data_IF_891407756399
#
_entry.id   IF_891407756399
#
_cell.length_a   1.000
_cell.length_b   1.000
_cell.length_c   1.000
_cell.angle_alpha   90.00
_cell.angle_beta   90.00
_cell.angle_gamma   90.00
#
_symmetry.space_group_name_H-M   'P 1'
#
loop_
_entity.id
_entity.type
_entity.pdbx_description
1 polymer ?
#
# COMPACT_ATOMS: atom_id res chain seq x y z
N UNK A 1 -0.07 -10.48 10.61
CA UNK A 1 -1.14 -10.80 10.32
C UNK A 1 -1.65 -9.33 9.01
N UNK A 2 -2.00 -9.28 8.18
CA UNK A 2 -2.44 -8.29 7.58
C UNK A 2 -3.52 -7.46 7.98
N UNK A 3 -4.46 -7.95 9.13
CA UNK A 3 -5.54 -7.33 9.39
C UNK A 3 -5.00 -6.28 10.19
N UNK A 4 -3.73 -6.26 10.97
CA UNK A 4 -3.57 -4.72 11.51
C UNK A 4 -3.34 -3.76 11.13
N UNK A 5 -2.76 -4.17 9.66
CA UNK A 5 -2.12 -2.65 9.10
C UNK A 5 -3.25 -2.16 8.35
N UNK A 6 -3.93 -3.22 7.76
CA UNK A 6 -5.66 -2.89 7.07
C UNK A 6 -6.05 -1.50 8.08
N UNK A 7 -6.48 -2.17 9.42
CA UNK A 7 -6.76 -0.85 10.76
C UNK A 7 -6.28 0.46 10.11
N UNK A 8 -4.68 0.58 10.57
CA UNK A 8 -3.80 1.14 10.70
C UNK A 8 -4.17 2.54 9.32
N UNK A 9 -4.15 1.69 7.91
CA UNK A 9 -4.49 2.36 7.07
C UNK A 9 -6.15 3.12 7.15
N UNK A 10 -7.01 2.23 8.03
CA UNK A 10 -8.28 3.34 8.13
C UNK A 10 -8.43 4.38 8.82
N UNK A 11 -7.35 4.27 9.58
CA UNK A 11 -6.94 5.84 10.17
C UNK A 11 -6.09 6.88 9.88
N UNK A 12 -5.36 6.57 9.03
CA UNK A 12 -4.38 7.07 7.99
C UNK A 12 -5.49 8.42 7.09
N UNK A 13 -5.12 9.69 7.22
CA UNK A 13 -5.78 10.29 6.08
C UNK A 13 -5.58 10.32 4.63
N UNK A 14 -6.47 10.32 4.10
CA UNK A 14 -6.22 9.98 2.34
C UNK A 14 -5.79 11.36 2.00
N UNK A 15 -6.17 12.34 1.61
CA UNK A 15 -5.22 13.84 2.02
C UNK A 15 -3.79 13.68 1.57
N UNK A 16 -3.33 12.49 1.94
CA UNK A 16 -1.65 12.37 2.22
C UNK A 16 -1.36 11.80 0.96
N UNK A 17 -2.67 11.19 -0.07
CA UNK A 17 -2.52 10.26 -1.41
C UNK A 17 -2.33 11.28 -2.25
N UNK A 18 -1.54 11.90 -2.97
CA UNK A 18 -0.94 12.65 -3.75
C UNK A 18 -1.19 11.99 -5.35
N UNK A 19 -1.08 12.78 -6.11
CA UNK A 19 -1.09 12.77 -7.70
C UNK A 19 -0.94 10.89 -8.15
N UNK A 20 -2.20 10.47 -8.66
CA UNK A 20 -2.56 9.17 -9.30
C UNK A 20 -1.44 9.59 -10.77
N UNK A 21 -0.57 8.81 -10.76
CA UNK A 21 -0.09 8.45 -12.45
C UNK A 21 -0.21 7.27 -13.22
N UNK A 22 -0.28 6.79 -13.78
CA UNK A 22 -0.32 5.46 -14.86
C UNK A 22 0.32 4.94 -14.50
N UNK A 23 1.14 4.52 -13.78
CA UNK A 23 2.32 3.60 -13.10
C UNK A 23 2.12 3.51 -11.54
N UNK A 24 1.54 4.01 -11.04
CA UNK A 24 1.35 4.43 -9.39
C UNK A 24 1.29 5.48 -8.73
N UNK A 25 1.25 5.45 -7.30
CA UNK A 25 0.44 6.39 -6.32
C UNK A 25 1.67 7.06 -5.57
N UNK A 26 2.01 8.21 -5.29
CA UNK A 26 2.30 8.82 -4.50
C UNK A 26 1.84 8.97 -3.00
N UNK A 27 2.09 8.74 -2.37
CA UNK A 27 1.90 8.92 -0.81
C UNK A 27 2.73 9.99 0.43
N UNK A 28 2.51 10.42 0.82
CA UNK A 28 2.69 11.71 1.99
C UNK A 28 2.95 11.24 3.28
N UNK A 29 3.86 11.16 4.21
CA UNK A 29 3.33 10.67 5.26
C UNK A 29 2.66 12.41 6.31
N UNK A 30 1.85 11.87 6.96
CA UNK A 30 1.29 13.15 8.11
C UNK A 30 2.19 13.87 9.22
N UNK A 31 3.35 13.31 9.27
CA UNK A 31 4.34 13.19 10.47
C UNK A 31 6.12 13.56 9.96
N UNK A 32 5.98 13.39 8.76
CA UNK A 32 7.28 13.32 8.34
C UNK A 32 7.53 13.72 6.76
N UNK A 33 8.06 15.37 6.12
CA UNK A 33 8.22 15.20 5.10
C UNK A 33 8.67 14.18 3.82
N UNK A 34 8.34 13.03 4.39
CA UNK A 34 8.54 11.77 3.38
C UNK A 34 7.65 11.50 1.96
N UNK A 35 8.05 11.28 0.84
CA UNK A 35 7.00 10.92 0.50
C UNK A 35 7.33 9.03 -0.14
N UNK A 36 6.49 8.32 -0.13
CA UNK A 36 6.41 6.92 -0.39
C UNK A 36 5.75 7.17 -2.07
N UNK A 37 6.43 6.10 -3.05
CA UNK A 37 6.38 6.04 -3.93
C UNK A 37 5.24 4.55 -4.05
N UNK A 38 4.25 3.96 -4.45
CA UNK A 38 3.75 2.73 -4.74
C UNK A 38 3.29 2.62 -6.11
N UNK A 39 3.90 1.03 -6.95
CA UNK A 39 3.49 0.80 -7.51
C UNK A 39 2.83 -0.03 -7.77
N UNK A 40 1.59 -0.55 -9.03
CA UNK A 40 0.45 -1.64 -8.94
C UNK A 40 0.77 -2.28 -10.16
N UNK A 41 1.57 -3.27 -9.75
CA UNK A 41 2.04 -4.25 -10.73
C UNK A 41 0.77 -5.26 -10.79
N UNK A 42 -0.04 -5.44 -12.62
CA UNK A 42 -1.04 -6.75 -12.83
C UNK A 42 -0.50 -7.90 -13.19
N UNK A 43 0.25 -8.06 -11.96
CA UNK A 43 0.39 -10.10 -12.19
C UNK A 43 -0.51 -10.76 -11.53
N UNK A 44 -0.97 -11.53 -12.97
CA UNK A 44 -1.76 -12.65 -12.36
C UNK A 44 -0.97 -13.64 -11.40
N UNK A 45 -1.43 -13.64 -10.36
CA UNK A 45 -0.61 -14.92 -9.20
C UNK A 45 -2.05 -15.39 -8.48
N UNK A 46 -1.47 -16.79 -8.02
CA UNK A 46 -2.48 -17.78 -6.99
C UNK A 46 -2.13 -17.51 -6.07
N UNK A 47 -1.53 -16.89 -4.72
CA UNK A 47 -1.08 -16.79 -3.89
C UNK A 47 -2.13 -16.42 -2.78
N UNK A 48 -1.50 -16.96 -1.13
CA UNK A 48 -2.68 -16.92 -0.62
C UNK A 48 -2.51 -15.43 0.29
N UNK A 49 -1.22 -14.93 -0.24
CA UNK A 49 -0.80 -13.65 0.85
C UNK A 49 -1.47 -12.38 0.04
N UNK A 50 -2.91 -12.28 0.66
CA UNK A 50 -3.95 -11.21 -0.66
C UNK A 50 -4.23 -10.56 0.94
N UNK A 51 -4.79 -9.10 0.63
CA UNK A 51 -5.23 -8.55 1.79
C UNK A 51 -7.15 -8.81 0.73
N UNK A 52 -7.74 -9.73 1.82
CA UNK A 52 -9.27 -9.32 1.29
C UNK A 52 -10.24 -8.48 1.09
N UNK A 53 -9.89 -7.84 2.66
CA UNK A 53 -10.54 -6.68 1.70
C UNK A 53 -10.58 -5.34 1.04
N UNK A 54 -9.49 -5.39 0.77
CA UNK A 54 -8.69 -4.67 -0.30
C UNK A 54 -8.06 -5.30 -1.41
N UNK A 55 -8.55 -6.64 -2.04
CA UNK A 55 -8.55 -7.54 -3.06
C UNK A 55 -7.39 -7.20 -3.60
N UNK A 56 -6.21 -7.24 -2.34
CA UNK A 56 -4.76 -7.00 -3.26
C UNK A 56 -4.08 -8.01 -2.74
N UNK A 57 -3.38 -8.20 -3.51
CA UNK A 57 -1.98 -9.68 -3.42
C UNK A 57 -0.59 -8.84 -3.32
N UNK A 58 -0.07 -9.15 -2.29
CA UNK A 58 1.75 -8.80 -2.03
C UNK A 58 1.99 -8.49 -3.28
N UNK A 59 2.28 -9.16 -4.88
CA UNK A 59 3.02 -9.53 -5.69
C UNK A 59 2.52 -8.36 -6.80
N UNK A 60 0.97 -7.72 -6.67
CA UNK A 60 0.24 -7.10 -7.21
C UNK A 60 1.07 -5.15 -6.82
N UNK A 61 1.70 -5.00 -6.29
CA UNK A 61 1.85 -3.87 -5.42
C UNK A 61 3.37 -4.11 -4.87
N UNK A 62 3.92 -3.23 -5.37
CA UNK A 62 5.48 -2.79 -4.22
C UNK A 62 5.68 -1.24 -4.00
N UNK A 63 6.10 -1.04 -2.63
CA UNK A 63 6.36 0.17 -1.85
C UNK A 63 7.85 0.40 -1.64
N UNK A 64 7.74 1.77 -1.60
CA UNK A 64 9.35 2.20 -1.14
C UNK A 64 9.38 2.47 0.15
N UNK A 65 8.76 2.21 1.15
CA UNK A 65 8.90 2.07 2.21
C UNK A 65 9.00 1.20 2.95
N UNK A 66 10.15 1.06 4.52
CA UNK A 66 10.99 0.16 4.78
C UNK A 66 10.19 -1.09 5.66
N UNK A 67 8.94 -1.04 5.38
CA UNK A 67 7.97 -1.88 5.56
C UNK A 67 7.67 -2.88 4.57
N UNK A 68 7.64 -2.66 3.39
CA UNK A 68 7.55 -3.41 2.57
C UNK A 68 9.15 -3.86 1.80
N UNK A 69 9.76 -2.86 2.20
CA UNK A 69 11.45 -3.53 1.95
C UNK A 69 12.01 -4.59 2.32
N UNK A 70 11.94 -4.52 3.94
CA UNK A 70 12.55 -5.05 4.51
C UNK A 70 11.54 -6.25 5.51
N UNK A 71 10.48 -6.52 5.24
CA UNK A 71 9.29 -7.31 6.07
C UNK A 71 8.65 -7.95 4.75
N UNK A 72 8.62 -7.22 3.80
CA UNK A 72 7.75 -8.04 2.35
C UNK A 72 6.48 -7.95 2.62
N UNK A 73 6.23 -7.20 2.90
CA UNK A 73 4.45 -7.47 3.43
C UNK A 73 3.79 -6.22 2.83
N UNK A 74 1.99 -6.28 2.97
CA UNK A 74 1.64 -5.18 2.56
C UNK A 74 1.55 -3.65 3.67
N UNK A 75 2.06 -3.37 3.34
CA UNK A 75 1.93 -1.91 4.38
C UNK A 75 0.93 -1.23 4.14
N UNK A 76 0.94 -0.15 5.53
CA UNK A 76 -0.18 0.97 5.64
C UNK A 76 -0.52 1.69 4.00
N UNK A 77 0.47 1.81 3.26
CA UNK A 77 0.58 3.02 2.62
C UNK A 77 -0.47 2.14 1.47
N UNK A 78 0.10 1.05 1.16
CA UNK A 78 -0.52 0.54 0.15
C UNK A 78 -2.15 0.09 0.66
N UNK A 79 -2.60 -0.10 1.67
CA UNK A 79 -4.02 -0.12 2.26
C UNK A 79 -4.47 1.15 1.92
N UNK A 80 -3.51 2.06 2.09
CA UNK A 80 -4.78 3.55 2.05
C UNK A 80 -4.96 3.72 0.37
N UNK A 81 -4.11 3.80 -0.40
CA UNK A 81 -4.62 3.26 -1.96
C UNK A 81 -5.54 2.85 -2.53
N UNK A 82 -5.73 1.31 -1.74
CA UNK A 82 -6.38 0.34 -2.27
C UNK A 82 -7.84 0.16 -1.25
N UNK A 83 -7.58 1.24 -0.55
CA UNK A 83 -9.40 1.03 0.06
C UNK A 83 -9.68 2.05 -0.75
N UNK A 84 -10.65 1.13 -1.03
CA UNK A 84 -12.47 1.30 -1.44
C UNK A 84 -12.98 1.51 -0.46
#
# INVERSE_FOLDING_TARGET
MIHNRHKISLNLNLCLVGDVSEEGFKVKSSSCDKEYQIYVNKISCNCHMRCIPCEICIHNVSCNCLDFLIRNVICKHIHLVMRK
#
